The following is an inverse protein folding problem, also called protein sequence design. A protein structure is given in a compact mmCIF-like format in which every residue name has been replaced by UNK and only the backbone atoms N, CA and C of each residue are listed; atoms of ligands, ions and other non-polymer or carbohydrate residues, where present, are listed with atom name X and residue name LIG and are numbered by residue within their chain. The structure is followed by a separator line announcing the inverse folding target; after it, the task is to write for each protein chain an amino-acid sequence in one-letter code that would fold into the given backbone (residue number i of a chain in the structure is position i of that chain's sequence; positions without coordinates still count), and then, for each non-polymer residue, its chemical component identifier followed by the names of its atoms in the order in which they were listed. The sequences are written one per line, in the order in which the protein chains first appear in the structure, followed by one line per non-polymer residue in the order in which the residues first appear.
data_IF_136238995113
#
_entry.id   IF_136238995113
#
_cell.length_a   1.000
_cell.length_b   1.000
_cell.length_c   1.000
_cell.angle_alpha   90.00
_cell.angle_beta   90.00
_cell.angle_gamma   90.00
#
_symmetry.space_group_name_H-M   'P 1'
#
loop_
_entity.id
_entity.type
_entity.pdbx_description
1 polymer ?
#
# COMPACT_ATOMS: atom_id res chain seq x y z
N UNK A 1 -5.80 -9.98 19.04
CA UNK A 1 -6.02 -9.15 19.77
C UNK A 1 -6.46 -8.22 18.66
N UNK A 2 -6.95 -6.70 18.53
CA UNK A 2 -7.48 -5.83 17.71
C UNK A 2 -7.49 -4.54 18.45
N UNK A 3 -7.30 -3.75 17.95
CA UNK A 3 -7.28 -2.42 18.17
C UNK A 3 -6.82 -1.49 16.69
N UNK A 4 -6.62 -0.39 17.26
CA UNK A 4 -6.93 0.81 16.42
C UNK A 4 -5.23 1.60 16.58
N UNK A 5 -4.36 1.45 15.13
CA UNK A 5 -2.93 2.14 15.31
C UNK A 5 -3.47 3.33 15.78
N UNK A 6 -4.26 4.88 15.75
CA UNK A 6 -4.21 5.73 16.12
C UNK A 6 -4.56 5.55 17.72
N UNK A 7 -4.80 4.89 19.09
CA UNK A 7 -5.39 4.39 19.87
C UNK A 7 -4.78 3.24 20.00
N UNK A 8 -3.73 2.78 20.59
CA UNK A 8 -3.21 1.38 21.02
C UNK A 8 -3.58 1.29 22.42
N UNK A 9 -4.01 -0.10 22.85
CA UNK A 9 -4.62 -0.58 24.24
C UNK A 9 -3.38 -0.83 24.72
N UNK A 10 -1.97 -0.15 24.79
CA UNK A 10 -0.71 -0.74 25.03
C UNK A 10 -0.26 0.05 26.44
N UNK A 11 0.55 -0.06 27.58
CA UNK A 11 1.10 1.27 28.28
C UNK A 11 2.50 1.48 27.49
N UNK A 12 2.81 3.00 27.64
CA UNK A 12 4.34 3.05 26.74
C UNK A 12 5.45 2.53 27.31
N UNK A 13 6.81 2.78 26.08
CA UNK A 13 7.47 1.66 26.29
C UNK A 13 6.90 0.18 26.74
N UNK A 14 6.22 -0.65 25.68
CA UNK A 14 5.94 -2.16 25.59
C UNK A 14 6.60 -2.54 24.48
N UNK A 15 7.05 -2.31 23.18
CA UNK A 15 7.89 -2.43 22.51
C UNK A 15 9.38 -2.01 22.00
N UNK A 16 9.96 -2.74 21.69
CA UNK A 16 11.44 -2.59 21.11
C UNK A 16 11.29 -2.13 19.47
N UNK A 17 10.34 -2.63 19.26
CA UNK A 17 10.46 -2.35 17.45
C UNK A 17 8.76 -2.59 17.05
N UNK A 18 8.31 -1.45 16.18
CA UNK A 18 7.29 -1.36 15.34
C UNK A 18 7.28 -1.60 14.21
N UNK A 19 6.86 -2.41 13.38
CA UNK A 19 7.05 -2.82 11.88
C UNK A 19 5.45 -2.02 11.39
N UNK A 20 5.19 -1.21 10.48
CA UNK A 20 4.18 -0.89 9.57
C UNK A 20 4.11 -1.09 8.24
N UNK A 21 4.08 -2.27 7.70
CA UNK A 21 4.21 -2.73 6.51
C UNK A 21 3.14 -1.80 5.15
N UNK A 22 2.84 -0.92 4.71
CA UNK A 22 1.97 -0.62 3.47
C UNK A 22 0.68 -0.36 4.72
N UNK A 23 0.75 0.07 5.38
CA UNK A 23 -0.45 0.58 6.32
C UNK A 23 -0.53 2.36 6.72
N UNK A 24 0.42 3.02 6.62
CA UNK A 24 0.08 4.83 7.10
C UNK A 24 -0.63 5.12 6.04
N UNK A 25 -0.14 5.08 4.99
CA UNK A 25 -1.82 5.56 4.00
C UNK A 25 -3.12 5.14 3.96
N UNK A 26 -3.26 4.76 4.77
CA UNK A 26 -4.62 4.15 5.14
C UNK A 26 -5.42 4.95 6.50
N UNK A 27 -4.08 5.23 7.50
CA UNK A 27 -4.55 5.66 8.87
C UNK A 27 -5.16 7.06 8.58
N UNK A 28 -6.30 7.29 9.34
CA UNK A 28 -7.39 8.88 9.46
C UNK A 28 -6.65 9.78 10.12
N UNK A 29 -5.74 9.42 10.54
CA UNK A 29 -4.73 10.23 11.29
C UNK A 29 -3.69 9.87 11.60
N UNK A 30 -2.58 10.01 10.51
CA UNK A 30 -1.60 9.88 9.86
C UNK A 30 -0.49 10.03 11.51
N UNK A 31 -0.40 11.77 12.01
CA UNK A 31 0.13 12.20 13.06
C UNK A 31 0.04 11.60 14.38
N UNK A 32 -1.63 11.11 14.43
CA UNK A 32 -1.76 10.19 15.65
C UNK A 32 -1.50 8.81 15.82
N UNK A 33 -1.40 8.30 14.54
CA UNK A 33 -0.76 6.97 14.55
C UNK A 33 0.69 7.20 14.93
N UNK A 34 1.28 7.82 14.28
CA UNK A 34 2.65 8.23 14.66
C UNK A 34 3.52 7.89 16.46
N UNK A 35 2.58 9.40 16.96
CA UNK A 35 2.69 9.74 17.96
C UNK A 35 2.38 8.45 18.81
N UNK A 36 1.30 7.47 18.76
CA UNK A 36 1.16 6.45 19.35
C UNK A 36 2.05 4.99 19.43
N UNK A 37 2.66 5.06 18.29
CA UNK A 37 3.85 4.49 17.64
C UNK A 37 5.03 4.95 18.63
N UNK A 38 5.15 5.72 18.79
CA UNK A 38 6.50 6.63 19.33
C UNK A 38 5.56 5.94 21.18
N UNK A 39 5.07 6.56 21.35
CA UNK A 39 4.11 6.40 22.69
C UNK A 39 4.65 4.83 23.46
N UNK A 40 4.15 4.16 22.51
CA UNK A 40 4.04 2.34 23.16
C UNK A 40 5.63 1.76 22.71
N UNK A 41 6.58 2.65 21.77
CA UNK A 41 7.99 2.07 21.95
C UNK A 41 8.73 2.40 23.31
N UNK A 42 9.93 1.78 23.74
CA UNK A 42 10.84 2.01 24.51
C UNK A 42 11.51 3.25 24.18
N UNK A 43 12.11 3.79 25.07
CA UNK A 43 13.19 4.99 24.88
C UNK A 43 14.47 4.78 23.42
N UNK A 44 14.57 3.62 23.52
CA UNK A 44 15.90 2.99 22.57
C UNK A 44 14.99 1.95 21.50
N UNK A 45 13.54 2.25 21.38
CA UNK A 45 13.31 1.36 20.65
C UNK A 45 13.22 2.01 19.41
N UNK A 46 12.83 0.99 17.42
CA UNK A 46 12.73 1.76 16.58
C UNK A 46 11.74 1.34 16.59
N UNK A 47 11.25 2.45 14.82
CA UNK A 47 10.19 1.93 13.93
C UNK A 47 10.25 1.98 12.61
N UNK A 48 10.10 0.71 12.06
CA UNK A 48 9.71 0.79 10.47
C UNK A 48 8.59 0.98 9.98
N UNK A 49 8.58 1.55 8.54
CA UNK A 49 7.68 1.67 8.06
C UNK A 49 7.52 1.64 6.59
N UNK A 50 6.60 1.07 5.85
CA UNK A 50 6.80 1.31 4.29
C UNK A 50 5.32 1.75 3.77
N UNK A 51 5.63 2.78 2.85
CA UNK A 51 4.81 3.64 2.29
C UNK A 51 4.56 3.57 0.96
N UNK A 52 3.77 3.12 -0.20
CA UNK A 52 3.85 3.38 -1.55
C UNK A 52 4.28 4.80 -1.67
N UNK A 53 4.83 4.96 -3.25
CA UNK A 53 5.65 6.44 -3.83
C UNK A 53 4.93 6.84 -4.93
N UNK A 54 4.33 5.46 -5.81
CA UNK A 54 3.42 5.90 -7.00
C UNK A 54 2.71 4.78 -7.09
N UNK A 55 2.00 5.70 -8.55
CA UNK A 55 1.23 4.38 -8.82
C UNK A 55 1.68 3.71 -10.47
N UNK A 56 2.23 2.37 -9.83
CA UNK A 56 3.64 1.37 -10.10
C UNK A 56 2.61 0.81 -11.54
N UNK A 57 2.46 0.47 -12.61
CA UNK A 57 2.18 -0.03 -14.00
C UNK A 57 1.30 -0.83 -13.69
N UNK A 58 1.37 -1.91 -12.86
CA UNK A 58 0.02 -2.84 -12.82
C UNK A 58 -1.24 -2.63 -11.91
N UNK A 59 -0.98 -1.38 -10.85
CA UNK A 59 -1.42 -1.31 -10.03
C UNK A 59 -2.41 0.10 -11.18
N UNK A 60 -2.05 0.98 -11.48
CA UNK A 60 -2.14 2.06 -12.56
C UNK A 60 -3.45 1.07 -13.77
N UNK A 61 -2.87 -0.10 -14.57
CA UNK A 61 -3.59 -0.81 -15.06
C UNK A 61 -4.78 -1.41 -14.80
N UNK A 62 -4.80 -1.69 -13.34
CA UNK A 62 -6.27 -2.93 -12.65
C UNK A 62 -6.90 -1.57 -12.59
N UNK A 63 -6.30 0.11 -11.97
CA UNK A 63 -7.15 1.04 -11.96
C UNK A 63 -8.04 1.95 -12.90
N UNK A 64 -7.20 1.66 -13.87
CA UNK A 64 -8.28 2.05 -15.10
C UNK A 64 -9.20 1.19 -15.86
N UNK A 65 -8.81 -0.19 -15.39
CA UNK A 65 -9.67 -1.58 -15.80
C UNK A 65 -10.72 -1.42 -15.00
N UNK A 66 -10.82 -1.19 -13.71
CA UNK A 66 -11.71 -1.34 -12.36
C UNK A 66 -12.79 -0.48 -13.02
N UNK A 67 -12.16 1.10 -13.30
CA UNK A 67 -12.97 2.48 -13.66
C UNK A 67 -13.89 2.11 -14.80
N UNK A 68 -13.38 1.31 -15.66
CA UNK A 68 -14.06 0.98 -17.25
C UNK A 68 -15.25 -0.17 -17.21
N UNK A 69 -14.82 -1.76 -16.36
CA UNK A 69 -15.73 -2.83 -15.80
C UNK A 69 -16.50 -2.98 -15.25
N UNK A 70 -15.95 -2.04 -13.47
CA UNK A 70 -16.70 -2.16 -12.53
C UNK A 70 -17.37 -1.18 -12.46
N UNK A 71 -16.69 0.26 -12.66
CA UNK A 71 -17.15 1.77 -11.95
C UNK A 71 -15.73 2.22 -11.57
N UNK A 72 -16.45 3.52 -11.24
CA UNK A 72 -15.13 4.88 -10.34
C UNK A 72 -15.45 4.37 -9.16
N UNK A 73 -16.29 4.00 -8.60
CA UNK A 73 -16.08 3.90 -6.96
C UNK A 73 -14.88 2.82 -6.90
N UNK A 74 -15.21 1.66 -7.37
CA UNK A 74 -14.00 0.52 -6.90
C UNK A 74 -13.05 1.05 -7.50
N UNK A 75 -12.53 1.85 -8.58
CA UNK A 75 -11.26 2.22 -9.14
C UNK A 75 -11.05 3.05 -7.98
N UNK A 76 -11.41 3.98 -7.53
CA UNK A 76 -11.19 4.78 -5.74
C UNK A 76 -11.15 3.83 -4.92
N UNK A 77 -11.35 3.07 -4.75
CA UNK A 77 -11.49 2.14 -3.57
C UNK A 77 -10.02 1.61 -3.62
N UNK A 78 -9.64 0.88 -4.71
CA UNK A 78 -8.59 0.34 -4.94
C UNK A 78 -7.04 1.10 -5.03
N UNK A 79 -7.52 2.20 -5.74
CA UNK A 79 -6.92 3.40 -5.64
C UNK A 79 -6.58 4.30 -4.28
N UNK A 80 -7.27 3.88 -3.33
CA UNK A 80 -6.47 4.40 -2.09
C UNK A 80 -5.36 4.06 -1.60
N UNK A 81 -4.82 3.09 -1.69
CA UNK A 81 -3.39 2.80 -1.30
C UNK A 81 -2.40 3.65 -2.13
N UNK A 82 -2.79 4.52 -3.05
CA UNK A 82 -1.61 5.29 -3.40
C UNK A 82 -1.92 6.40 -4.02
N UNK A 83 -3.62 7.24 -3.81
CA UNK A 83 -3.53 8.34 -3.41
C UNK A 83 -3.40 9.07 -2.43
N UNK A 84 -3.02 9.97 -2.39
CA UNK A 84 -2.85 11.10 -1.61
C UNK A 84 -1.85 10.17 -0.10
N UNK A 85 -0.98 9.29 -1.00
CA UNK A 85 0.06 9.12 0.15
C UNK A 85 1.29 10.08 0.37
N UNK A 86 1.97 9.90 1.64
CA UNK A 86 2.66 11.32 1.90
C UNK A 86 3.60 11.15 1.00
N UNK A 87 4.60 11.72 0.78
CA UNK A 87 6.06 11.94 -0.17
C UNK A 87 7.15 11.62 0.75
N UNK A 88 8.28 11.96 0.57
CA UNK A 88 9.44 11.92 1.49
C UNK A 88 9.99 12.55 2.06
N UNK A 89 9.50 14.17 1.98
CA UNK A 89 9.67 15.19 2.77
C UNK A 89 8.39 15.07 3.55
N UNK A 90 7.06 14.54 3.58
CA UNK A 90 6.31 14.47 4.39
C UNK A 90 5.81 13.68 5.24
N UNK A 91 7.02 12.38 4.99
CA UNK A 91 7.07 11.40 5.60
C UNK A 91 7.94 11.58 6.91
N UNK A 92 8.73 12.71 6.75
CA UNK A 92 9.99 13.08 7.49
C UNK A 92 9.69 13.77 8.47
N UNK A 93 8.80 14.68 7.80
CA UNK A 93 8.11 15.75 9.08
C UNK A 93 7.35 15.07 9.55
N UNK A 94 6.58 14.15 9.51
CA UNK A 94 5.35 13.71 10.28
C UNK A 94 6.10 12.53 10.97
N UNK A 95 6.96 12.24 11.09
CA UNK A 95 8.53 11.53 11.65
C UNK A 95 8.81 12.17 12.67
N UNK A 96 9.43 13.80 12.28
CA UNK A 96 9.96 14.54 13.66
C UNK A 96 8.95 15.19 14.38
N UNK A 97 7.74 15.62 13.76
CA UNK A 97 6.69 16.40 14.11
C UNK A 97 6.09 15.10 15.59
N UNK A 98 6.15 13.93 15.92
CA UNK A 98 5.58 12.40 16.07
C UNK A 98 6.70 12.04 17.57
N UNK A 99 8.22 13.21 17.21
CA UNK A 99 8.94 12.78 18.73
C UNK A 99 9.61 11.66 17.74
N UNK A 100 10.10 11.75 16.65
CA UNK A 100 11.03 10.68 16.93
C UNK A 100 12.55 11.07 16.33
N UNK A 101 13.54 10.61 16.71
CA UNK A 101 15.02 11.23 16.31
C UNK A 101 15.67 10.49 15.25
N UNK A 102 16.64 10.51 14.35
CA UNK A 102 17.40 10.02 13.75
C UNK A 102 16.33 9.61 12.26
N UNK A 103 15.02 9.98 12.37
CA UNK A 103 14.01 10.01 10.62
C UNK A 103 14.84 9.82 9.42
N UNK A 104 15.22 8.90 8.94
CA UNK A 104 15.80 8.15 7.87
C UNK A 104 14.69 7.74 6.83
N UNK A 105 14.41 8.26 5.43
CA UNK A 105 13.75 7.82 3.84
C UNK A 105 14.51 7.31 3.33
N UNK A 106 14.53 6.23 2.73
CA UNK A 106 15.05 5.44 1.90
C UNK A 106 13.78 5.01 1.04
N UNK A 107 14.04 5.97 0.12
CA UNK A 107 14.12 5.48 -1.42
C UNK A 107 14.19 4.10 -1.97
N UNK A 108 13.25 2.91 -2.53
CA UNK A 108 13.50 1.18 -2.32
C UNK A 108 12.48 1.49 -3.86
N UNK A 109 13.47 1.07 -5.14
CA UNK A 109 12.76 0.34 -6.20
C UNK A 109 12.55 -1.44 -5.98
N UNK A 110 10.87 -2.20 -5.75
CA UNK A 110 11.17 -3.28 -5.84
C UNK A 110 10.61 -4.06 -7.28
N UNK A 111 11.32 -4.75 -7.32
CA UNK A 111 11.09 -5.82 -8.71
C UNK A 111 10.32 -6.90 -8.52
N UNK A 112 9.26 -7.09 -8.89
CA UNK A 112 8.02 -7.75 -8.60
C UNK A 112 8.02 -8.83 -9.74
N UNK A 113 8.12 -9.96 -9.34
CA UNK A 113 7.56 -10.98 -10.69
C UNK A 113 6.30 -11.40 -10.16
N UNK A 114 5.83 -11.29 -11.18
CA UNK A 114 4.20 -11.41 -10.72
C UNK A 114 3.81 -13.19 -11.82
N UNK A 115 3.02 -13.56 -11.43
CA UNK A 115 2.28 -14.90 -13.03
C UNK A 115 1.77 -14.13 -13.66
N UNK A 116 1.50 -15.03 -15.01
CA UNK A 116 0.78 -14.81 -15.97
C UNK A 116 -0.67 -13.76 -15.67
N UNK A 117 -0.81 -13.10 -16.39
CA UNK A 117 -2.07 -12.57 -16.09
C UNK A 117 -3.12 -13.00 -16.10
N UNK A 118 -3.29 -14.12 -16.49
CA UNK A 118 -4.60 -14.44 -16.88
C UNK A 118 -4.47 -15.43 -15.75
N UNK A 119 -6.26 -15.09 -15.01
CA UNK A 119 -6.47 -15.49 -13.66
C UNK A 119 -5.60 -14.77 -12.43
N UNK A 120 -4.36 -14.23 -12.45
CA UNK A 120 -3.77 -13.58 -11.35
C UNK A 120 -4.72 -12.34 -10.88
N UNK A 121 -4.98 -11.39 -12.09
CA UNK A 121 -5.53 -10.17 -12.06
C UNK A 121 -7.20 -10.73 -10.76
N UNK A 122 -7.72 -11.57 -11.13
CA UNK A 122 -9.03 -11.56 -10.84
C UNK A 122 -9.08 -12.62 -9.26
N UNK A 123 -7.71 -13.40 -9.16
CA UNK A 123 -7.46 -14.24 -7.66
C UNK A 123 -6.91 -12.53 -7.09
N UNK A 124 -6.18 -11.94 -6.95
CA UNK A 124 -5.57 -10.58 -6.90
C UNK A 124 -6.70 -9.54 -6.53
N UNK A 125 -7.82 -9.49 -7.20
CA UNK A 125 -9.08 -8.47 -7.13
C UNK A 125 -9.98 -9.15 -5.93
N UNK A 126 -10.10 -9.98 -5.55
CA UNK A 126 -10.94 -11.55 -5.04
C UNK A 126 -10.26 -10.84 -3.41
N UNK A 127 -8.91 -10.29 -3.08
CA UNK A 127 -8.09 -10.49 -2.22
C UNK A 127 -8.01 -9.20 -1.62
N UNK A 128 -8.94 -8.00 -2.09
CA UNK A 128 -8.82 -6.59 -1.83
C UNK A 128 -10.20 -6.56 -1.60
N UNK A 129 -10.27 -4.90 -1.26
CA UNK A 129 -11.82 -4.15 -0.69
C UNK A 129 -12.97 -4.15 -1.84
N UNK A 130 -12.57 -4.00 -2.79
CA UNK A 130 -13.07 -4.35 -4.07
C UNK A 130 -13.34 -5.49 -4.54
N UNK A 131 -13.66 -6.94 -4.19
CA UNK A 131 -13.75 -8.05 -4.00
C UNK A 131 -15.42 -8.22 -4.42
N UNK A 132 -16.01 -8.08 -3.73
CA UNK A 132 -17.32 -7.87 -3.41
C UNK A 132 -17.98 -7.37 -5.03
N UNK A 133 -17.72 -6.17 -5.01
CA UNK A 133 -17.63 -5.31 -6.51
C UNK A 133 -17.39 -5.98 -8.02
N UNK A 134 -16.26 -6.43 -7.65
CA UNK A 134 -15.73 -7.36 -9.30
C UNK A 134 -16.32 -8.63 -9.21
N UNK A 135 -17.05 -9.16 -7.92
CA UNK A 135 -18.40 -10.38 -8.08
C UNK A 135 -18.98 -10.05 -8.34
N UNK A 136 -19.55 -8.57 -8.40
CA UNK A 136 -21.06 -8.94 -8.63
C UNK A 136 -21.42 -7.95 -10.04
N UNK A 137 -20.27 -7.82 -11.26
CA UNK A 137 -20.22 -7.59 -12.68
C UNK A 137 -20.08 -8.91 -13.00
N UNK A 138 -20.88 -9.27 -14.51
CA UNK A 138 -21.01 -9.77 -15.17
C UNK A 138 -19.44 -11.25 -15.38
N UNK A 139 -19.75 -12.24 -16.12
CA UNK A 139 -18.28 -13.12 -16.55
C UNK A 139 -17.83 -12.39 -17.59
N UNK A 140 -18.38 -11.71 -18.14
CA UNK A 140 -18.18 -11.21 -19.68
C UNK A 140 -17.25 -10.01 -19.17
N UNK A 141 -17.71 -9.24 -18.36
CA UNK A 141 -17.16 -7.61 -17.77
C UNK A 141 -16.02 -8.11 -17.00
N UNK A 142 -15.31 -9.40 -16.08
CA UNK A 142 -14.94 -9.67 -15.38
C UNK A 142 -13.51 -10.39 -16.12
N UNK A 143 -13.62 -10.82 -17.26
CA UNK A 143 -12.87 -11.19 -18.62
C UNK A 143 -12.21 -10.09 -19.54
N UNK A 144 -13.33 -9.02 -19.58
CA UNK A 144 -12.87 -8.00 -20.14
C UNK A 144 -11.52 -7.02 -19.23
N UNK A 145 -11.81 -7.26 -18.18
CA UNK A 145 -10.69 -6.18 -17.17
C UNK A 145 -9.67 -6.99 -17.27
N UNK A 146 -9.75 -8.39 -16.63
CA UNK A 146 -8.28 -9.19 -17.29
C UNK A 146 -7.54 -9.04 -18.15
N UNK A 147 -8.21 -9.02 -19.57
CA UNK A 147 -7.72 -8.58 -20.81
C UNK A 147 -7.29 -7.29 -20.81
N UNK A 148 -7.92 -6.09 -20.43
CA UNK A 148 -7.55 -5.18 -19.89
C UNK A 148 -6.12 -4.80 -19.53
N UNK A 149 -6.07 -5.43 -18.50
CA UNK A 149 -5.03 -5.92 -18.12
C UNK A 149 -3.73 -6.14 -18.51
N UNK A 150 -3.79 -7.11 -19.23
CA UNK A 150 -3.07 -7.72 -19.64
C UNK A 150 -2.68 -7.37 -20.98
N UNK A 151 -3.11 -6.28 -22.05
CA UNK A 151 -3.14 -5.73 -23.20
C UNK A 151 -2.18 -4.48 -22.63
N UNK A 152 -2.47 -3.97 -21.13
CA UNK A 152 -1.62 -2.69 -20.51
C UNK A 152 -0.71 -2.70 -20.11
N UNK A 153 -0.01 -4.61 -19.80
CA UNK A 153 1.30 -4.66 -19.49
C UNK A 153 2.10 -5.76 -20.15
N UNK A 154 1.61 -5.97 -21.76
CA UNK A 154 2.36 -6.29 -22.62
C UNK A 154 3.70 -5.96 -22.64
N UNK A 155 4.46 -4.63 -22.53
CA UNK A 155 5.80 -3.93 -22.06
C UNK A 155 6.38 -4.61 -20.94
N UNK A 156 5.89 -5.33 -20.08
CA UNK A 156 6.60 -6.28 -19.07
C UNK A 156 6.45 -7.76 -18.85
N UNK A 157 5.80 -8.14 -19.95
CA UNK A 157 5.95 -9.47 -20.26
C UNK A 157 7.62 -10.29 -20.21
N UNK A 158 7.37 -11.06 -18.78
CA UNK A 158 9.21 -11.92 -18.74
C UNK A 158 8.38 -12.67 -18.65
N UNK A 159 8.53 -13.95 -19.75
CA UNK A 159 8.93 -15.18 -20.20
C UNK A 159 6.54 -15.57 -20.19
N UNK A 160 6.10 -16.36 -19.25
CA UNK A 160 4.90 -16.87 -18.66
C UNK A 160 3.87 -15.83 -17.58
N UNK A 161 4.98 -14.67 -16.99
CA UNK A 161 4.91 -13.73 -16.42
C UNK A 161 5.07 -12.11 -16.44
N UNK A 162 4.70 -11.67 -15.99
CA UNK A 162 5.56 -10.19 -15.79
C UNK A 162 6.55 -10.12 -14.72
N UNK A 163 7.66 -9.09 -15.12
CA UNK A 163 8.61 -8.53 -14.26
C UNK A 163 8.24 -6.69 -14.70
N UNK A 164 7.86 -6.20 -12.77
CA UNK A 164 7.16 -4.94 -13.14
C UNK A 164 8.49 -3.98 -11.70
N UNK A 165 8.50 -3.22 -12.04
CA UNK A 165 9.09 -2.31 -11.09
C UNK A 165 8.10 -1.71 -10.37
N UNK A 166 8.26 -1.37 -8.89
CA UNK A 166 7.00 -0.59 -7.99
C UNK A 166 8.16 0.28 -6.91
N UNK A 167 7.60 1.13 -6.07
CA UNK A 167 8.06 1.88 -5.47
C UNK A 167 7.79 2.46 -4.33
N UNK A 168 8.92 2.10 -3.26
CA UNK A 168 8.30 2.33 -1.92
C UNK A 168 8.97 3.60 -1.10
N UNK A 169 8.71 4.16 -0.01
CA UNK A 169 9.43 4.78 1.36
C UNK A 169 9.59 3.55 2.24
N UNK A 170 10.66 3.51 2.40
CA UNK A 170 11.27 2.56 4.02
C UNK A 170 11.33 3.65 4.88
N UNK A 171 10.83 3.94 5.72
CA UNK A 171 11.35 4.94 6.76
C UNK A 171 12.21 3.81 7.85
N UNK A 172 12.45 4.42 8.90
CA UNK A 172 13.60 4.33 10.04
C UNK A 172 13.88 6.11 10.85
N UNK A 173 13.49 5.21 12.34
CA UNK A 173 13.30 5.89 12.89
C UNK A 173 14.01 5.30 14.72
N UNK A 174 14.38 5.97 15.37
CA UNK A 174 14.85 6.13 16.88
C UNK A 174 13.52 6.98 17.79
N UNK A 175 12.75 5.73 18.43
CA UNK A 175 12.33 6.76 19.55
C UNK A 175 12.78 7.72 20.07
#
# INVERSE_FOLDING_TARGET
MEGSAVAMNFPSASFDVIVCQQGLQFFPDRPGALREMRRVLVPSGRVLLSVWRIMGPYHGAVVDALRQHVGAEAAATFSASRVGVPDAEELYRLGVEAGFREVAIHPCVMNIRLPACEGFVLSHLAATPVARAVAAVSSEARAALADQVSLALRAYLDGDGLAIADETNVVTALA
#
